data_IF_952941877126
#
_entry.id   IF_952941877126
#
_cell.length_a   1.000
_cell.length_b   1.000
_cell.length_c   1.000
_cell.angle_alpha   90.00
_cell.angle_beta   90.00
_cell.angle_gamma   90.00
#
_symmetry.space_group_name_H-M   'P 1'
#
loop_
_entity.id
_entity.type
_entity.pdbx_description
1 polymer ?
#
# COMPACT_ATOMS: atom_id res chain seq x y z
N UNK A 1 9.96 5.90 -14.12
CA UNK A 1 9.72 4.37 -13.55
C UNK A 1 8.45 4.27 -13.84
N UNK A 2 7.66 3.31 -13.87
CA UNK A 2 6.36 2.83 -13.40
C UNK A 2 5.87 2.27 -12.03
N UNK A 3 4.46 2.36 -11.30
CA UNK A 3 4.47 2.17 -10.42
C UNK A 3 5.03 0.54 -10.22
N UNK A 4 4.63 -0.56 -10.80
CA UNK A 4 5.18 -2.26 -11.04
C UNK A 4 6.63 -1.97 -10.97
N UNK A 5 6.89 -1.29 -12.22
CA UNK A 5 8.64 -0.98 -11.81
C UNK A 5 9.55 -0.92 -10.52
N UNK A 6 8.60 -0.18 -9.82
CA UNK A 6 9.02 1.22 -8.63
C UNK A 6 8.86 -0.68 -7.73
N UNK A 7 8.41 -1.02 -8.13
CA UNK A 7 7.81 -1.67 -6.60
C UNK A 7 9.16 -2.88 -5.90
N UNK A 8 9.12 -2.24 -4.42
CA UNK A 8 10.50 -2.81 -3.49
C UNK A 8 11.85 -1.89 -3.44
N UNK A 9 11.39 -0.43 -4.46
CA UNK A 9 12.50 0.39 -4.25
C UNK A 9 12.55 1.78 -3.10
N UNK A 10 13.00 2.04 -2.51
CA UNK A 10 13.25 3.62 -1.53
C UNK A 10 14.17 4.40 -2.91
N UNK A 11 13.43 5.17 -2.19
CA UNK A 11 13.94 6.83 -3.22
C UNK A 11 13.87 7.63 -2.04
N UNK A 12 14.89 8.58 -2.34
CA UNK A 12 15.58 9.52 -0.88
C UNK A 12 14.70 10.81 -1.20
N UNK A 13 14.50 10.64 -2.88
CA UNK A 13 13.58 11.83 -3.57
C UNK A 13 12.12 11.40 -4.65
N UNK A 14 10.93 11.58 -4.05
CA UNK A 14 10.09 10.85 -4.27
C UNK A 14 9.23 11.64 -5.37
N UNK A 15 9.71 12.08 -6.92
CA UNK A 15 8.69 12.73 -7.31
C UNK A 15 7.79 11.51 -8.15
N UNK A 16 6.07 11.93 -7.70
CA UNK A 16 5.80 10.86 -8.33
C UNK A 16 4.29 11.62 -8.94
N UNK A 17 3.72 10.44 -10.16
CA UNK A 17 2.47 10.95 -11.12
C UNK A 17 1.46 9.91 -10.17
N UNK A 18 0.15 10.24 -9.75
CA UNK A 18 -0.78 9.57 -9.38
C UNK A 18 -2.05 9.88 -10.16
N UNK A 19 -1.86 10.80 -11.28
CA UNK A 19 -3.22 11.15 -11.26
C UNK A 19 -3.73 10.19 -12.76
N UNK A 20 -2.76 9.09 -13.20
CA UNK A 20 -2.70 7.90 -14.33
C UNK A 20 -2.96 7.00 -13.07
N UNK A 21 -2.82 6.73 -12.48
CA UNK A 21 -2.62 5.59 -11.58
C UNK A 21 -4.19 4.69 -11.61
N UNK A 22 -4.23 3.78 -12.02
CA UNK A 22 -5.66 2.87 -11.43
C UNK A 22 -6.25 2.17 -11.01
N UNK A 23 -5.70 2.08 -10.07
CA UNK A 23 -5.85 1.52 -8.63
C UNK A 23 -5.29 2.18 -7.32
N UNK A 24 -6.16 2.22 -6.22
CA UNK A 24 -5.46 2.47 -4.99
C UNK A 24 -4.13 2.30 -4.63
N UNK A 25 -4.16 0.82 -5.06
CA UNK A 25 -2.81 -0.06 -4.93
C UNK A 25 -1.93 0.60 -5.85
N UNK A 26 -1.93 1.15 -6.92
CA UNK A 26 -0.65 1.65 -7.80
C UNK A 26 -0.42 3.10 -7.14
N UNK A 27 -1.17 3.76 -6.57
CA UNK A 27 -0.97 4.64 -5.58
C UNK A 27 -0.39 4.90 -4.80
N UNK A 28 -0.46 3.49 -3.73
CA UNK A 28 0.24 3.35 -2.75
C UNK A 28 1.35 2.79 -3.24
N UNK A 29 1.99 2.04 -3.85
CA UNK A 29 2.77 1.19 -4.47
C UNK A 29 3.76 2.90 -5.14
N UNK A 30 3.19 3.70 -5.50
CA UNK A 30 3.92 5.33 -6.19
C UNK A 30 4.68 5.66 -4.83
N UNK A 31 3.96 5.81 -3.84
CA UNK A 31 3.97 7.13 -2.76
C UNK A 31 4.77 6.11 -1.10
N UNK A 32 4.72 4.98 -1.32
CA UNK A 32 5.28 4.09 -0.53
C UNK A 32 6.77 3.97 -1.03
N UNK A 33 7.29 4.37 -2.22
CA UNK A 33 8.90 4.63 -2.53
C UNK A 33 9.42 6.08 -1.06
N UNK A 34 8.45 6.96 -1.21
CA UNK A 34 9.47 7.90 -0.53
C UNK A 34 9.77 7.32 0.88
N UNK A 35 11.02 7.83 1.48
CA UNK A 35 11.51 8.00 2.71
C UNK A 35 10.95 9.01 3.67
N UNK A 36 10.44 9.85 3.07
CA UNK A 36 9.53 11.27 3.70
C UNK A 36 8.89 12.03 2.72
N UNK A 37 7.96 12.53 3.65
CA UNK A 37 6.59 13.38 3.28
C UNK A 37 7.42 14.49 2.63
N UNK A 38 8.42 15.56 3.50
CA UNK A 38 9.44 16.39 2.52
C UNK A 38 9.89 16.20 1.81
N UNK A 39 10.24 14.97 1.54
CA UNK A 39 10.95 14.68 -0.04
C UNK A 39 10.51 14.06 -0.92
N UNK A 40 8.84 14.19 -0.49
CA UNK A 40 7.84 13.10 -1.66
C UNK A 40 7.13 14.53 -2.41
N UNK A 41 6.94 14.34 -3.84
CA UNK A 41 5.89 15.53 -4.46
C UNK A 41 5.09 14.61 -5.60
N UNK A 42 3.49 15.01 -5.39
CA UNK A 42 3.42 14.63 -6.45
C UNK A 42 2.56 15.74 -7.27
N UNK A 43 3.08 15.17 -8.56
CA UNK A 43 2.95 16.63 -9.57
C UNK A 43 1.65 17.32 -10.49
N UNK A 44 1.18 16.57 -10.31
CA UNK A 44 -0.32 16.74 -10.77
C UNK A 44 -1.38 16.69 -10.16
N UNK A 45 -2.53 17.31 -9.82
CA UNK A 45 -3.76 17.24 -9.30
C UNK A 45 -4.07 15.62 -9.61
N UNK A 46 -4.80 15.23 -8.14
CA UNK A 46 -5.78 13.73 -8.84
C UNK A 46 -6.73 13.95 -7.57
N UNK A 47 -8.02 13.03 -8.14
CA UNK A 47 -9.51 13.13 -7.45
C UNK A 47 -8.82 12.47 -6.61
N UNK A 48 -9.35 12.80 -5.30
CA UNK A 48 -9.64 12.35 -3.77
C UNK A 48 -9.50 10.46 -3.41
N UNK A 49 -10.43 10.20 -4.35
CA UNK A 49 -11.32 9.11 -4.58
C UNK A 49 -10.96 7.59 -4.93
N UNK A 50 -9.45 8.33 -6.11
CA UNK A 50 -8.22 7.41 -5.96
C UNK A 50 -7.27 7.10 -5.01
N UNK A 51 -7.28 7.90 -4.11
CA UNK A 51 -7.06 7.29 -2.79
C UNK A 51 -8.05 6.21 -1.85
N UNK A 52 -9.33 7.02 -1.72
CA UNK A 52 -10.28 6.42 -0.55
C UNK A 52 -11.31 5.52 -0.92
N UNK A 53 -10.68 5.09 -2.65
CA UNK A 53 -11.54 3.74 -3.40
C UNK A 53 -11.56 2.41 -2.30
N UNK A 54 -10.99 2.00 -1.57
CA UNK A 54 -10.60 1.09 -0.67
C UNK A 54 -9.58 0.23 -1.49
N UNK A 55 -9.44 -1.36 -1.04
CA UNK A 55 -8.91 -2.63 -1.80
C UNK A 55 -10.13 -3.36 -2.08
N UNK A 56 -9.57 -4.36 -3.16
CA UNK A 56 -10.68 -5.52 -3.21
C UNK A 56 -11.04 -5.95 -2.37
N UNK A 57 -11.73 -7.14 -2.56
CA UNK A 57 -13.14 -7.70 -1.91
C UNK A 57 -11.99 -9.04 -1.28
N UNK A 58 -11.32 -9.46 -2.18
CA UNK A 58 -9.98 -10.68 -2.28
C UNK A 58 -9.00 -10.09 -1.56
N UNK A 59 -8.93 -8.83 -2.03
CA UNK A 59 -7.39 -8.49 -0.66
C UNK A 59 -7.85 -8.30 0.54
N UNK A 60 -8.97 -7.82 0.63
CA UNK A 60 -10.03 -7.94 2.24
C UNK A 60 -9.88 -9.40 3.15
N UNK A 61 -10.26 -10.00 2.30
CA UNK A 61 -10.14 -11.87 2.53
C UNK A 61 -8.75 -11.93 2.98
N UNK A 62 -7.76 -12.14 2.00
CA UNK A 62 -6.68 -12.24 2.80
C UNK A 62 -5.95 -11.58 3.93
N UNK A 63 -6.06 -10.14 4.23
CA UNK A 63 -5.99 -9.51 5.29
C UNK A 63 -6.64 -9.85 6.45
N UNK A 64 -7.64 -10.07 6.11
CA UNK A 64 -8.84 -11.27 7.09
C UNK A 64 -7.92 -12.31 7.91
N UNK A 65 -7.85 -13.68 6.78
CA UNK A 65 -7.16 -14.55 6.87
C UNK A 65 -5.36 -14.77 7.86
N UNK A 66 -4.90 -13.58 7.09
CA UNK A 66 -3.75 -13.35 7.73
C UNK A 66 -3.77 -12.99 9.57
N UNK A 67 -4.89 -12.25 9.94
CA UNK A 67 -5.07 -11.62 11.56
C UNK A 67 -5.64 -12.96 11.85
N UNK A 68 -6.31 -13.77 11.22
CA UNK A 68 -6.91 -15.19 12.13
C UNK A 68 -5.54 -15.88 12.05
N UNK A 69 -5.08 -16.05 11.19
CA UNK A 69 -3.73 -16.86 10.94
C UNK A 69 -2.46 -16.34 12.57
N UNK A 70 -2.45 -15.16 12.63
CA UNK A 70 -1.68 -14.58 13.49
C UNK A 70 -2.22 -15.00 15.00
N UNK A 71 -3.63 -14.88 15.34
CA UNK A 71 -4.32 -15.08 16.57
C UNK A 71 -3.80 -16.43 17.32
N UNK A 72 -4.49 -17.79 15.83
CA UNK A 72 -4.36 -18.73 16.25
C UNK A 72 -2.89 -19.09 16.31
N UNK A 73 -1.76 -18.76 15.96
CA UNK A 73 -0.44 -18.76 16.51
C UNK A 73 -0.13 -18.34 17.12
N UNK A 74 -1.01 -17.33 18.04
CA UNK A 74 -0.61 -16.38 19.49
C UNK A 74 -0.88 -17.69 20.36
N UNK A 75 -2.77 -18.42 20.20
CA UNK A 75 -2.88 -18.83 21.22
C UNK A 75 -2.45 -20.41 21.10
N UNK A 76 -1.49 -21.29 20.35
CA UNK A 76 -0.94 -21.88 20.21
C UNK A 76 0.12 -21.82 21.31
N UNK A 77 0.67 -20.52 21.01
CA UNK A 77 1.95 -20.19 21.44
C UNK A 77 2.09 -20.16 23.06
N UNK A 78 0.76 -19.56 23.55
CA UNK A 78 0.60 -19.15 24.77
C UNK A 78 -0.14 -20.42 25.63
N UNK A 79 -0.39 -21.42 24.55
CA UNK A 79 -0.63 -22.94 25.12
C UNK A 79 -2.70 -22.68 25.71
N UNK A 80 -3.46 -21.78 25.10
CA UNK A 80 -4.81 -21.71 25.01
C UNK A 80 -5.20 -22.09 24.16
N UNK A 81 -4.72 -23.22 23.30
CA UNK A 81 -5.29 -24.06 22.77
C UNK A 81 -4.82 -25.31 22.24
#
# INVERSE_FOLDING_TARGET
ITDYTSQGKTRPVNLVDIADCRTSMACYVALSRGVSAAKTAILRPFASKKLTSGISGYLRQEFRELELLDEITRLVHEGEI
#
